data_IF_792687781057
#
_entry.id   IF_792687781057
#
_cell.length_a   1.000
_cell.length_b   1.000
_cell.length_c   1.000
_cell.angle_alpha   90.00
_cell.angle_beta   90.00
_cell.angle_gamma   90.00
#
_symmetry.space_group_name_H-M   'P 1'
#
loop_
_entity.id
_entity.type
_entity.pdbx_description
1 polymer ?
#
# COMPACT_ATOMS: atom_id res chain seq x y z
N UNK A 1 -41.27 -13.28 21.66
CA UNK A 1 -40.55 -12.47 21.54
C UNK A 1 -39.79 -12.93 20.41
N UNK A 2 -40.37 -12.65 18.71
CA UNK A 2 -39.49 -13.12 17.92
C UNK A 2 -38.64 -12.45 17.48
N UNK A 3 -37.45 -12.56 17.17
CA UNK A 3 -36.06 -11.80 16.41
C UNK A 3 -36.08 -12.21 15.41
N UNK A 4 -36.35 -11.41 13.81
CA UNK A 4 -36.00 -11.22 12.75
C UNK A 4 -34.47 -10.74 12.65
N UNK A 5 -33.67 -11.80 12.20
CA UNK A 5 -32.71 -11.94 12.17
C UNK A 5 -32.37 -11.24 10.38
N UNK A 6 -32.38 -9.87 10.51
CA UNK A 6 -31.95 -9.09 9.49
C UNK A 6 -31.00 -9.57 8.65
N UNK A 7 -31.18 -10.58 7.66
CA UNK A 7 -30.08 -11.24 6.98
C UNK A 7 -29.21 -10.14 6.26
N UNK A 8 -28.08 -9.76 6.93
CA UNK A 8 -26.91 -8.65 6.67
C UNK A 8 -26.74 -9.34 5.43
N UNK A 9 -27.28 -8.23 4.32
CA UNK A 9 -26.80 -8.00 2.64
C UNK A 9 -25.15 -9.05 2.35
N UNK A 10 -25.45 -9.79 1.83
CA UNK A 10 -23.73 -10.50 1.82
C UNK A 10 -22.58 -9.10 0.86
N UNK A 11 -22.00 -8.40 1.20
CA UNK A 11 -21.13 -7.72 1.02
C UNK A 11 -20.49 -8.38 -0.01
N UNK A 12 -20.87 -8.29 -1.08
CA UNK A 12 -20.03 -9.02 -2.47
C UNK A 12 -18.50 -8.30 -2.64
N UNK A 13 -17.09 -8.81 -2.05
CA UNK A 13 -16.27 -8.29 -2.03
C UNK A 13 -15.90 -8.51 -3.79
N UNK A 14 -15.87 -7.22 -4.01
CA UNK A 14 -15.29 -7.37 -5.48
C UNK A 14 -13.59 -8.14 -5.84
N UNK A 15 -13.23 -7.63 -7.22
CA UNK A 15 -12.31 -7.99 -7.41
C UNK A 15 -11.11 -8.02 -7.11
N UNK A 16 -9.78 -8.58 -7.00
CA UNK A 16 -8.65 -8.47 -6.20
C UNK A 16 -7.81 -7.70 -7.51
N UNK A 17 -7.24 -6.85 -7.48
CA UNK A 17 -6.56 -5.92 -8.14
C UNK A 17 -4.89 -6.22 -8.05
N UNK A 18 -4.00 -6.78 -8.75
CA UNK A 18 -2.76 -6.51 -8.16
C UNK A 18 -1.40 -6.24 -9.11
N UNK A 19 -0.16 -5.53 -8.53
CA UNK A 19 0.64 -4.83 -9.30
C UNK A 19 1.72 -4.81 -8.64
N UNK A 20 3.07 -4.73 -9.82
CA UNK A 20 4.44 -5.58 -9.20
C UNK A 20 5.30 -4.46 -9.92
N UNK A 21 6.17 -3.96 -9.32
CA UNK A 21 7.47 -2.92 -9.89
C UNK A 21 8.60 -3.72 -9.16
N UNK A 22 9.56 -3.29 -10.31
CA UNK A 22 10.97 -3.74 -9.98
C UNK A 22 11.68 -1.92 -9.99
N UNK A 23 12.76 -1.86 -9.26
CA UNK A 23 13.36 -1.03 -8.58
C UNK A 23 14.76 -0.70 -7.86
N UNK A 24 14.99 0.54 -7.37
CA UNK A 24 16.50 0.51 -6.65
C UNK A 24 15.79 1.60 -5.68
N UNK A 25 16.07 1.85 -4.25
CA UNK A 25 16.27 2.86 -3.58
C UNK A 25 17.47 3.50 -3.68
N UNK A 26 17.05 4.74 -4.84
CA UNK A 26 18.26 5.73 -5.14
C UNK A 26 18.70 6.42 -4.03
N UNK A 27 18.58 6.82 -2.65
CA UNK A 27 18.94 7.82 -1.94
C UNK A 27 18.78 7.60 -0.63
N UNK A 28 20.25 7.18 0.41
CA UNK A 28 20.12 7.45 1.67
C UNK A 28 19.54 8.31 2.31
N UNK A 29 18.60 8.02 2.87
CA UNK A 29 17.84 8.76 3.79
C UNK A 29 16.06 8.08 3.90
N UNK A 30 15.93 8.83 5.03
CA UNK A 30 14.17 7.73 5.37
C UNK A 30 13.14 8.77 4.85
N UNK A 31 13.45 9.68 4.63
CA UNK A 31 12.41 10.64 3.41
C UNK A 31 12.55 10.67 1.76
N UNK A 32 13.97 10.22 1.48
CA UNK A 32 14.02 10.01 0.25
C UNK A 32 13.22 8.50 -0.64
N UNK A 33 12.04 8.65 -0.77
CA UNK A 33 11.04 7.70 -0.73
C UNK A 33 11.23 7.28 -2.46
N UNK A 34 11.26 6.02 -3.02
CA UNK A 34 11.11 5.74 -3.62
C UNK A 34 9.64 5.11 -4.17
N UNK A 35 8.75 5.43 -5.23
CA UNK A 35 7.60 4.77 -6.02
C UNK A 35 7.47 3.37 -6.74
N UNK A 36 7.05 2.70 -5.34
CA UNK A 36 7.19 1.04 -6.29
C UNK A 36 5.59 0.94 -7.20
N UNK A 37 5.21 -0.39 -6.73
CA UNK A 37 3.88 -0.99 -7.94
C UNK A 37 2.75 0.22 -7.30
N UNK A 38 1.88 0.33 -8.24
CA UNK A 38 0.99 1.50 -8.24
C UNK A 38 -0.13 0.68 -9.00
N UNK A 39 -1.28 1.26 -8.39
CA UNK A 39 -2.88 0.84 -9.06
C UNK A 39 -3.27 2.25 -9.50
N UNK A 40 -4.06 2.30 -10.09
CA UNK A 40 -5.45 3.33 -9.93
C UNK A 40 -6.73 2.84 -9.72
N UNK A 41 -7.21 3.41 -8.75
CA UNK A 41 -8.20 2.92 -8.37
C UNK A 41 -9.58 3.73 -7.76
N UNK A 42 -11.19 3.33 -8.70
CA UNK A 42 -11.93 4.24 -8.41
C UNK A 42 -12.55 4.42 -7.66
N UNK A 43 -13.29 5.72 -7.40
CA UNK A 43 -14.24 5.65 -6.01
C UNK A 43 -14.35 4.71 -5.44
N UNK A 44 -14.37 4.65 -4.18
CA UNK A 44 -15.18 3.21 -3.39
C UNK A 44 -14.17 3.13 -2.03
N UNK A 45 -14.13 1.96 -1.16
CA UNK A 45 -13.37 1.64 -0.25
C UNK A 45 -13.13 0.21 -0.45
N UNK A 46 -11.57 0.24 -0.39
CA UNK A 46 -10.51 -0.79 -0.50
C UNK A 46 -10.34 -1.49 0.76
N UNK A 47 -9.38 -2.33 1.02
CA UNK A 47 -8.79 -2.77 1.36
C UNK A 47 -7.04 -3.33 0.59
N UNK A 48 -6.51 -2.71 1.13
CA UNK A 48 -5.54 -1.96 0.44
C UNK A 48 -3.65 -3.19 1.02
N UNK A 49 -2.86 -3.74 0.37
CA UNK A 49 -1.67 -4.57 1.18
C UNK A 49 -0.63 -4.16 0.38
N UNK A 50 0.33 -3.44 0.90
CA UNK A 50 1.80 -3.23 -0.14
C UNK A 50 2.94 -4.46 0.51
N UNK A 51 3.67 -4.59 -0.08
CA UNK A 51 4.99 -5.11 0.13
C UNK A 51 6.18 -3.93 -0.72
N UNK A 52 7.30 -4.24 -0.39
CA UNK A 52 8.62 -4.36 -0.25
C UNK A 52 9.82 -5.08 0.10
N UNK A 53 10.60 -5.60 -0.92
CA UNK A 53 11.60 -6.12 -0.77
C UNK A 53 12.80 -5.65 -1.12
N UNK A 54 13.61 -5.42 -0.09
CA UNK A 54 14.79 -4.68 -0.65
C UNK A 54 15.92 -5.48 -0.75
N UNK A 55 17.25 -5.12 -0.98
CA UNK A 55 18.34 -6.30 -1.69
C UNK A 55 18.75 -7.00 -0.85
N UNK A 56 19.45 -6.62 0.61
CA UNK A 56 20.05 -7.49 1.79
C UNK A 56 19.48 -7.02 2.83
N UNK A 57 20.21 -7.40 3.70
CA UNK A 57 19.45 -8.00 5.20
C UNK A 57 20.54 -7.03 5.41
N UNK A 58 20.35 -6.04 6.48
CA UNK A 58 21.56 -5.04 6.82
C UNK A 58 21.17 -4.07 8.04
N UNK A 59 21.96 -3.34 9.34
CA UNK A 59 21.81 -2.32 10.16
C UNK A 59 20.84 -0.85 9.52
N UNK A 60 20.84 -1.15 8.37
CA UNK A 60 19.63 0.00 7.87
C UNK A 60 18.32 -0.20 8.29
N UNK A 61 17.85 1.02 8.33
CA UNK A 61 16.25 1.25 8.71
C UNK A 61 15.60 1.17 7.61
N UNK A 62 14.76 0.75 7.34
CA UNK A 62 13.68 0.53 6.44
C UNK A 62 12.44 0.58 6.24
N UNK A 63 11.76 1.13 5.64
CA UNK A 63 10.77 1.22 5.52
C UNK A 63 9.71 1.27 4.30
N UNK A 64 8.07 0.68 4.61
CA UNK A 64 7.44 0.76 3.32
C UNK A 64 5.95 1.29 4.19
N UNK A 65 5.37 2.11 3.01
CA UNK A 65 4.14 3.04 3.39
C UNK A 65 3.46 3.04 2.23
N UNK A 66 2.19 2.70 1.75
CA UNK A 66 0.97 2.86 1.20
C UNK A 66 0.56 4.85 1.39
N UNK A 67 0.90 5.52 -0.28
CA UNK A 67 0.84 6.92 -0.60
C UNK A 67 -0.79 6.60 -1.45
N UNK A 68 -1.24 7.62 -1.17
CA UNK A 68 -2.55 8.66 -2.62
C UNK A 68 -2.30 9.78 -3.30
N UNK A 69 -2.69 9.68 -4.42
CA UNK A 69 -2.80 10.79 -5.16
C UNK A 69 -1.74 10.30 -6.19
N UNK A 70 -2.05 11.54 -7.39
CA UNK A 70 -0.98 11.72 -8.81
C UNK A 70 0.35 11.42 -8.04
N UNK A 71 1.64 11.32 -9.44
CA UNK A 71 2.73 11.69 -8.99
C UNK A 71 2.98 13.34 -8.23
N UNK A 72 1.84 14.24 -8.30
CA UNK A 72 2.00 15.83 -8.24
C UNK A 72 1.19 16.17 -7.06
N UNK A 73 1.11 14.89 -6.17
CA UNK A 73 0.41 15.09 -4.90
C UNK A 73 -0.80 15.55 -4.61
N UNK A 74 -1.90 15.49 -4.26
CA UNK A 74 -3.22 15.24 -4.03
C UNK A 74 -3.94 14.33 -4.40
N UNK A 75 -5.40 13.81 -2.85
CA UNK A 75 -6.10 12.88 -2.98
C UNK A 75 -6.95 13.45 -2.06
N UNK A 76 -8.55 13.13 -2.34
CA UNK A 76 -9.81 13.29 -1.42
C UNK A 76 -10.26 11.62 -0.86
N UNK A 77 -10.52 11.68 0.08
CA UNK A 77 -10.94 10.43 0.94
C UNK A 77 -10.43 10.66 2.75
N UNK A 78 -10.81 9.21 2.96
CA UNK A 78 -10.47 8.73 4.21
C UNK A 78 -9.28 7.43 4.10
N UNK A 79 -8.21 7.42 4.98
CA UNK A 79 -7.90 6.31 4.91
C UNK A 79 -7.39 5.71 6.87
N UNK A 80 -7.27 4.46 6.86
CA UNK A 80 -6.86 3.81 8.48
C UNK A 80 -5.98 3.10 7.50
N UNK A 81 -4.77 3.15 8.06
CA UNK A 81 -3.55 2.30 8.41
C UNK A 81 -3.65 0.93 8.99
N UNK A 82 -3.73 -0.38 8.94
CA UNK A 82 -3.87 -1.26 9.93
C UNK A 82 -2.64 -1.47 10.43
N UNK A 83 -1.58 -1.75 9.68
CA UNK A 83 -0.28 -2.52 9.97
C UNK A 83 0.55 -1.62 8.83
N UNK A 84 1.92 -0.93 9.50
CA UNK A 84 2.76 -0.47 8.85
C UNK A 84 4.32 -1.12 9.66
N UNK A 85 4.94 -1.96 8.45
CA UNK A 85 6.76 -1.96 8.76
C UNK A 85 7.38 -1.15 8.50
N UNK A 86 8.02 -0.92 9.49
CA UNK A 86 9.63 -0.49 9.89
C UNK A 86 10.93 -1.17 10.49
N UNK A 87 11.29 -1.66 9.83
CA UNK A 87 12.45 -2.75 10.28
C UNK A 87 13.92 -2.64 9.15
N UNK A 88 14.54 -3.59 10.25
CA UNK A 88 16.09 -3.71 9.17
C UNK A 88 16.05 -5.11 8.75
N UNK A 89 15.03 -5.98 8.32
CA UNK A 89 14.31 -6.87 7.32
C UNK A 89 14.62 -6.53 6.12
N UNK A 90 14.73 -7.10 4.97
CA UNK A 90 14.28 -7.18 3.50
C UNK A 90 12.99 -6.58 3.25
N UNK A 91 12.41 -7.71 3.96
CA UNK A 91 10.74 -7.72 3.65
C UNK A 91 9.96 -6.71 4.57
N UNK A 92 8.92 -5.80 4.13
CA UNK A 92 8.30 -5.22 4.70
C UNK A 92 6.93 -5.03 3.98
N UNK A 93 5.76 -4.82 4.80
CA UNK A 93 4.43 -5.04 4.51
C UNK A 93 3.82 -3.92 5.40
N UNK A 94 2.46 -3.27 4.34
CA UNK A 94 1.86 -2.25 5.19
C UNK A 94 0.52 -2.61 4.29
N UNK A 95 -0.95 -1.93 5.67
CA UNK A 95 -1.79 -2.47 5.29
C UNK A 95 -3.09 -1.56 5.67
N UNK A 96 -3.74 -1.16 4.44
CA UNK A 96 -4.73 -0.40 5.04
C UNK A 96 -6.29 -0.77 4.39
N UNK A 97 -7.27 0.38 5.08
CA UNK A 97 -8.45 0.10 4.43
C UNK A 97 -8.66 1.89 4.07
N UNK A 98 -8.95 2.38 2.79
CA UNK A 98 -9.14 3.58 2.44
C UNK A 98 -10.30 3.66 1.80
N UNK A 99 -11.04 4.82 1.83
CA UNK A 99 -12.14 5.24 1.02
C UNK A 99 -11.46 6.22 0.35
N UNK A 100 -11.51 6.38 -1.08
CA UNK A 100 -11.29 7.31 -2.09
C UNK A 100 -13.06 7.90 -2.68
N UNK A 101 -12.40 9.29 -3.02
CA UNK A 101 -13.76 9.94 -3.51
C UNK A 101 -14.11 10.13 -4.78
N UNK A 102 -12.90 10.02 -5.73
CA UNK A 102 -12.26 9.95 -6.95
C UNK A 102 -11.42 9.07 -7.15
N UNK A 103 -11.07 8.79 -8.45
CA UNK A 103 -10.27 7.86 -9.26
C UNK A 103 -8.84 8.53 -8.60
N UNK A 104 -8.09 7.64 -7.92
CA UNK A 104 -6.64 7.87 -7.30
C UNK A 104 -5.65 6.81 -7.76
N UNK A 105 -4.44 7.51 -8.34
CA UNK A 105 -3.51 6.39 -7.92
C UNK A 105 -2.47 6.01 -6.47
N UNK A 106 -2.51 4.93 -6.27
CA UNK A 106 -2.11 4.35 -4.85
C UNK A 106 -0.90 3.59 -5.32
N UNK A 107 0.38 4.08 -4.67
CA UNK A 107 1.46 3.18 -4.80
C UNK A 107 2.10 2.80 -3.23
N UNK A 108 2.49 1.93 -3.46
CA UNK A 108 3.88 1.27 -2.35
C UNK A 108 4.93 2.40 -2.26
N UNK A 109 5.23 2.69 -1.03
CA UNK A 109 6.88 3.69 -1.19
C UNK A 109 7.71 2.84 -0.32
N UNK A 110 8.95 2.59 -0.25
CA UNK A 110 9.78 1.80 0.15
C UNK A 110 10.82 3.37 0.38
N UNK A 111 11.41 3.03 1.41
CA UNK A 111 13.10 3.72 1.75
C UNK A 111 13.57 3.36 2.86
N UNK A 112 15.22 3.47 2.35
CA UNK A 112 16.03 2.82 3.48
C UNK A 112 17.17 4.17 3.98
N UNK A 113 17.82 3.75 5.23
CA UNK A 113 18.70 4.56 5.23
C UNK A 113 20.03 4.65 4.27
N UNK A 114 19.87 3.84 3.72
CA UNK A 114 20.79 3.17 2.79
C UNK A 114 20.47 3.01 1.15
N UNK A 115 21.69 3.09 0.37
CA UNK A 115 21.00 3.09 -1.10
C UNK A 115 20.98 1.96 -1.39
N UNK A 116 19.64 0.55 -2.31
CA UNK A 116 19.59 -0.38 -2.76
C UNK A 116 19.23 -1.10 -3.95
N UNK A 117 20.21 -1.78 -4.53
CA UNK A 117 19.68 -2.68 -6.01
C UNK A 117 18.76 -3.97 -5.62
N UNK A 118 18.26 -3.99 -6.80
CA UNK A 118 17.35 -5.02 -6.60
C UNK A 118 16.20 -5.07 -5.93
N UNK A 119 15.26 -4.20 -6.01
CA UNK A 119 14.54 -3.58 -4.90
C UNK A 119 13.10 -4.16 -5.68
N UNK A 120 12.18 -4.96 -5.21
CA UNK A 120 10.60 -5.13 -5.62
C UNK A 120 9.22 -4.81 -4.92
N UNK A 121 8.40 -4.13 -5.24
CA UNK A 121 7.41 -4.03 -5.04
C UNK A 121 6.07 -4.91 -5.34
N UNK A 122 5.19 -4.72 -4.46
CA UNK A 122 3.66 -5.49 -4.77
C UNK A 122 2.80 -4.44 -4.32
N UNK A 123 1.82 -4.34 -5.18
CA UNK A 123 0.42 -3.61 -4.40
C UNK A 123 -0.83 -4.72 -4.90
N UNK A 124 -1.46 -4.76 -3.74
CA UNK A 124 -2.57 -5.92 -4.05
C UNK A 124 -4.12 -4.43 -3.13
N UNK A 125 -4.73 -4.42 -3.93
CA UNK A 125 -6.40 -4.16 -3.41
C UNK A 125 -7.50 -4.76 -3.63
N UNK A 126 -8.30 -4.60 -3.02
CA UNK A 126 -9.59 -5.26 -2.68
C UNK A 126 -10.99 -4.57 -2.36
N UNK A 127 -11.56 -4.41 -3.12
CA UNK A 127 -12.91 -3.65 -3.11
C UNK A 127 -13.72 -4.25 -1.87
N UNK A 128 -14.20 -2.92 -1.04
CA UNK A 128 -15.18 -3.55 -0.13
C UNK A 128 -16.86 -3.40 0.18
N UNK A 129 -17.39 -3.06 -1.30
CA UNK A 129 -18.23 -2.74 -1.94
C UNK A 129 -18.15 -1.19 -2.02
#
# INVERSE_FOLDING_TARGET
>A
MSYTLLNPCPATLGSLLTATSSGQSTAAGIDTETLGAHLTLAAGTWLLWGSATLGSVGASDSNNQISFGTASGGWSGSHQRIWHAKSWWTQLTSSYIVTLDASTEVYVRYSSSVARSGCSSQLRALRLA
#
